data_IF_628650373448
#
_entry.id   IF_628650373448
#
_cell.length_a   1.000
_cell.length_b   1.000
_cell.length_c   1.000
_cell.angle_alpha   90.00
_cell.angle_beta   90.00
_cell.angle_gamma   90.00
#
_symmetry.space_group_name_H-M   'P 1'
#
loop_
_entity.id
_entity.type
_entity.pdbx_description
1 polymer ?
#
# COMPACT_ATOMS: atom_id res chain seq x y z
N UNK A 1 23.07 45.74 -6.58
CA UNK A 1 22.99 44.90 -5.49
C UNK A 1 21.18 44.47 -5.50
N UNK A 2 20.09 45.40 -5.80
CA UNK A 2 18.58 45.05 -5.12
C UNK A 2 18.20 43.55 -6.07
N UNK A 3 19.16 43.95 -7.36
CA UNK A 3 18.62 43.20 -8.24
C UNK A 3 19.29 41.59 -8.21
N UNK A 4 20.37 41.75 -7.59
CA UNK A 4 21.15 40.13 -7.20
C UNK A 4 20.26 39.91 -6.06
N UNK A 5 19.96 40.61 -5.33
CA UNK A 5 18.67 39.67 -4.14
C UNK A 5 17.61 39.38 -4.26
N UNK A 6 16.49 39.58 -5.53
CA UNK A 6 15.47 39.39 -6.12
C UNK A 6 15.70 38.45 -6.78
N UNK A 7 17.17 37.92 -7.62
CA UNK A 7 17.28 36.65 -8.30
C UNK A 7 17.44 35.91 -7.42
N UNK A 8 18.11 35.71 -6.09
CA UNK A 8 18.11 34.99 -5.10
C UNK A 8 16.72 33.98 -4.74
N UNK A 9 16.24 34.95 -4.50
CA UNK A 9 14.80 35.15 -4.11
C UNK A 9 14.01 33.78 -4.82
N UNK A 10 13.90 34.64 -6.16
CA UNK A 10 13.28 34.05 -7.28
C UNK A 10 13.97 32.37 -7.08
N UNK A 11 15.35 32.58 -6.75
CA UNK A 11 15.74 31.22 -7.54
C UNK A 11 15.31 30.16 -6.34
N UNK A 12 15.56 30.83 -5.03
CA UNK A 12 15.11 29.93 -3.91
C UNK A 12 13.67 29.52 -4.00
N UNK A 13 12.43 30.59 -4.09
CA UNK A 13 11.36 29.57 -4.36
C UNK A 13 11.09 28.65 -5.06
N UNK A 14 11.53 29.10 -6.46
CA UNK A 14 11.62 27.81 -7.61
C UNK A 14 12.15 26.81 -7.45
N UNK A 15 13.30 26.65 -6.75
CA UNK A 15 13.79 25.48 -5.83
C UNK A 15 13.29 24.45 -4.86
N UNK A 16 12.36 25.42 -4.25
CA UNK A 16 11.06 24.93 -3.24
C UNK A 16 9.68 24.93 -3.77
N UNK A 17 9.18 25.09 -5.10
CA UNK A 17 8.12 24.26 -5.82
C UNK A 17 8.58 23.23 -6.02
N UNK A 18 9.76 22.43 -6.36
CA UNK A 18 9.96 21.65 -6.96
C UNK A 18 9.58 20.39 -6.03
N UNK A 19 9.77 20.65 -4.96
CA UNK A 19 9.55 19.80 -3.89
C UNK A 19 8.01 19.40 -3.99
N UNK A 20 7.08 20.24 -4.61
CA UNK A 20 5.96 19.39 -4.50
C UNK A 20 5.69 18.77 -5.80
N UNK A 21 6.75 18.04 -6.68
CA UNK A 21 6.18 17.25 -7.68
C UNK A 21 5.72 15.98 -6.79
N UNK A 22 4.51 15.73 -7.72
CA UNK A 22 4.03 14.18 -7.03
C UNK A 22 4.22 13.19 -7.97
N UNK A 23 5.33 12.59 -7.46
CA UNK A 23 6.02 11.41 -7.69
C UNK A 23 5.67 10.07 -8.24
N UNK A 24 4.44 10.30 -7.51
CA UNK A 24 3.55 9.19 -7.47
C UNK A 24 2.02 9.49 -7.93
N UNK A 25 1.74 9.07 -8.91
CA UNK A 25 0.13 9.76 -9.43
C UNK A 25 -0.57 8.78 -8.30
N UNK A 26 -1.59 9.63 -7.50
CA UNK A 26 -3.29 9.33 -6.07
C UNK A 26 -3.31 8.11 -6.64
N UNK A 27 -3.99 7.38 -7.95
CA UNK A 27 -4.69 6.45 -7.98
C UNK A 27 -3.83 5.17 -7.87
N UNK A 28 -2.48 5.25 -7.41
CA UNK A 28 -1.53 3.75 -7.07
C UNK A 28 -1.38 3.99 -5.33
N UNK A 29 -1.76 5.02 -4.30
CA UNK A 29 -1.94 4.89 -3.39
C UNK A 29 -3.14 4.71 -2.87
N UNK A 30 -3.71 3.43 -2.56
CA UNK A 30 -4.75 3.04 -2.13
C UNK A 30 -4.64 2.53 -0.05
N UNK A 31 -4.99 3.34 0.68
CA UNK A 31 -4.87 2.98 2.13
C UNK A 31 -2.98 3.24 2.41
N UNK A 32 -2.89 4.02 1.48
CA UNK A 32 -1.50 5.03 1.80
C UNK A 32 -0.50 3.85 1.17
N UNK A 33 -0.65 2.60 0.69
CA UNK A 33 0.40 1.22 0.37
C UNK A 33 0.53 1.66 -0.90
N UNK A 34 1.15 0.88 -2.18
CA UNK A 34 1.68 0.80 -3.54
C UNK A 34 0.97 -0.48 -3.69
N UNK A 35 0.17 -0.71 -5.17
CA UNK A 35 -0.42 -1.51 -5.38
C UNK A 35 0.26 -2.53 -5.78
N UNK A 36 1.81 -2.71 -6.56
CA UNK A 36 2.18 -3.59 -7.23
C UNK A 36 3.23 -3.95 -6.23
N UNK A 37 3.53 -3.45 -5.29
CA UNK A 37 4.46 -3.72 -3.89
C UNK A 37 3.81 -5.11 -2.81
N UNK A 38 2.50 -4.17 -2.67
CA UNK A 38 1.33 -5.63 -2.26
C UNK A 38 1.26 -6.56 -2.52
N UNK A 39 1.16 -6.74 -4.29
CA UNK A 39 0.87 -7.92 -4.59
C UNK A 39 2.12 -8.72 -4.65
N UNK A 40 2.99 -8.20 -4.73
CA UNK A 40 4.47 -9.24 -4.42
C UNK A 40 4.71 -9.32 -2.93
N UNK A 41 4.12 -8.49 -2.08
CA UNK A 41 4.18 -9.44 -0.42
C UNK A 41 3.05 -9.89 -0.46
N UNK A 42 1.83 -9.82 -1.31
CA UNK A 42 0.69 -10.61 -0.92
C UNK A 42 1.21 -12.27 -1.58
N UNK A 43 1.78 -12.37 -2.99
CA UNK A 43 2.48 -13.65 -3.54
C UNK A 43 3.80 -14.08 -2.83
N UNK A 44 4.45 -13.65 -1.67
CA UNK A 44 5.39 -14.05 -0.56
C UNK A 44 4.60 -14.73 0.28
N UNK A 45 4.18 -13.67 0.91
CA UNK A 45 3.13 -13.91 2.22
C UNK A 45 2.40 -14.71 2.80
N UNK A 46 1.37 -13.99 1.64
CA UNK A 46 -0.14 -14.82 1.50
C UNK A 46 -1.08 -15.44 0.85
N UNK A 47 -0.49 -15.88 -0.40
CA UNK A 47 -0.73 -16.62 -1.43
C UNK A 47 -0.69 -18.26 -0.48
N UNK A 48 0.16 -18.39 -0.29
CA UNK A 48 0.24 -19.87 0.13
C UNK A 48 -0.98 -20.43 0.86
N UNK A 49 -1.50 -19.47 1.55
CA UNK A 49 -2.69 -19.68 2.39
C UNK A 49 -4.05 -19.32 1.64
N UNK A 50 -4.11 -18.51 1.32
CA UNK A 50 -5.15 -17.89 0.27
C UNK A 50 -5.90 -17.64 -1.07
N UNK A 51 -4.32 -18.43 -1.93
CA UNK A 51 -4.43 -18.72 -2.99
C UNK A 51 -4.19 -17.38 -4.03
N UNK A 52 -3.37 -18.01 -5.40
CA UNK A 52 -3.17 -16.76 -6.20
C UNK A 52 -4.16 -15.62 -6.23
N UNK A 53 -3.63 -14.57 -6.07
CA UNK A 53 -4.85 -13.84 -6.48
C UNK A 53 -5.73 -13.55 -5.37
N UNK A 54 -5.49 -14.14 -4.17
CA UNK A 54 -6.74 -14.51 -3.25
C UNK A 54 -8.07 -14.90 -3.58
N UNK A 55 -7.48 -16.06 -4.79
CA UNK A 55 -8.72 -16.44 -4.98
C UNK A 55 -9.30 -17.68 -4.52
N UNK A 56 -8.94 -17.80 -3.36
CA UNK A 56 -9.26 -19.32 -2.25
C UNK A 56 -8.40 -20.52 -3.19
N UNK A 57 -8.90 -21.78 -2.37
CA UNK A 57 -8.49 -22.85 -2.58
C UNK A 57 -7.07 -23.72 -1.54
N UNK A 58 -6.84 -22.68 -1.06
CA UNK A 58 -5.50 -23.28 0.34
C UNK A 58 -6.80 -22.99 1.60
N UNK A 59 -5.71 -23.01 2.70
CA UNK A 59 -6.36 -23.13 4.06
C UNK A 59 -6.71 -21.93 4.22
N UNK A 60 -6.57 -20.91 3.90
CA UNK A 60 -7.60 -19.27 3.93
C UNK A 60 -8.53 -18.97 3.31
N UNK A 61 -9.42 -18.27 3.71
CA UNK A 61 -10.73 -17.61 2.79
C UNK A 61 -10.33 -17.20 1.70
N UNK A 62 -11.23 -17.13 0.41
CA UNK A 62 -11.17 -16.34 -0.57
C UNK A 62 -11.25 -15.14 -0.17
N UNK A 63 -10.38 -14.02 -0.57
CA UNK A 63 -9.87 -12.57 -0.70
C UNK A 63 -10.59 -12.16 -1.46
N UNK A 64 -10.53 -12.25 -2.74
CA UNK A 64 -10.81 -11.88 -4.25
C UNK A 64 -12.40 -11.35 -4.42
N UNK A 65 -13.28 -10.10 -4.18
CA UNK A 65 -14.38 -10.20 -4.41
C UNK A 65 -15.09 -10.21 -2.95
N UNK A 66 -14.74 -10.58 -1.91
CA UNK A 66 -15.15 -10.76 -0.51
C UNK A 66 -15.63 -9.46 0.28
N UNK A 67 -15.30 -8.15 -0.48
CA UNK A 67 -15.45 -7.19 -0.03
C UNK A 67 -15.21 -6.59 1.75
N UNK A 68 -13.84 -7.25 1.70
CA UNK A 68 -13.23 -6.89 2.89
C UNK A 68 -12.57 -5.40 2.96
N UNK A 69 -12.72 -4.59 4.48
CA UNK A 69 -12.14 -3.02 4.17
C UNK A 69 -10.86 -3.10 4.52
N UNK A 70 -10.29 -2.17 4.81
CA UNK A 70 -8.65 -2.26 5.34
C UNK A 70 -8.57 -2.12 7.03
N UNK A 71 -9.55 -1.87 7.62
CA UNK A 71 -9.69 -2.05 8.76
C UNK A 71 -9.86 -3.67 9.42
N UNK A 72 -10.25 -4.21 8.74
CA UNK A 72 -10.16 -6.03 8.81
C UNK A 72 -9.32 -6.22 8.43
N UNK A 73 -8.50 -5.95 7.31
CA UNK A 73 -7.66 -6.81 6.78
C UNK A 73 -6.05 -6.18 7.57
N UNK A 74 -6.19 -5.07 8.27
CA UNK A 74 -4.79 -4.50 8.84
C UNK A 74 -5.20 -5.25 10.39
N UNK A 75 -6.48 -5.49 10.88
CA UNK A 75 -6.51 -6.08 12.19
C UNK A 75 -5.93 -7.60 12.24
N UNK A 76 -6.15 -8.04 10.55
CA UNK A 76 -5.79 -9.76 10.75
C UNK A 76 -4.29 -10.20 10.24
N UNK A 77 -3.78 -8.95 9.96
CA UNK A 77 -2.17 -9.13 9.79
C UNK A 77 -1.53 -9.29 11.01
N UNK A 78 -1.87 -7.90 11.94
CA UNK A 78 -1.25 -7.58 12.98
C UNK A 78 -1.59 -8.36 14.06
N UNK A 79 -2.56 -9.13 14.23
CA UNK A 79 -3.47 -9.80 15.52
C UNK A 79 -3.67 -11.10 15.35
N UNK A 80 -3.02 -11.52 13.92
CA UNK A 80 -3.53 -13.15 13.42
C UNK A 80 -5.08 -13.54 13.51
N UNK A 81 -5.63 -14.54 13.13
CA UNK A 81 -6.84 -15.08 12.95
C UNK A 81 -6.76 -16.39 12.98
N UNK A 82 -7.28 -17.12 13.57
CA UNK A 82 -7.69 -18.57 13.45
C UNK A 82 -6.13 -19.03 13.43
N UNK A 83 -5.65 -20.18 11.77
CA UNK A 83 -4.94 -20.65 11.87
C UNK A 83 -3.52 -19.83 11.46
N UNK A 84 -3.98 -18.25 11.10
CA UNK A 84 -3.37 -16.79 10.48
C UNK A 84 -2.72 -16.32 11.29
N UNK A 85 -1.21 -16.42 11.08
CA UNK A 85 0.09 -16.39 11.80
C UNK A 85 0.05 -14.58 12.56
N UNK A 86 -0.12 -13.75 13.32
CA UNK A 86 -0.01 -12.40 13.40
C UNK A 86 1.87 -12.10 13.08
N UNK A 87 1.42 -10.33 12.87
CA UNK A 87 2.65 -10.16 12.45
C UNK A 87 3.42 -10.32 10.97
N UNK A 88 2.89 -11.45 10.14
CA UNK A 88 3.71 -11.79 9.07
C UNK A 88 4.35 -10.94 8.41
N UNK A 89 4.11 -9.47 8.11
CA UNK A 89 4.55 -8.10 7.94
C UNK A 89 4.13 -7.37 8.72
N UNK A 90 5.10 -5.77 8.71
CA UNK A 90 4.93 -4.80 9.42
C UNK A 90 5.46 -3.49 8.38
N UNK A 91 5.48 -2.07 8.33
CA UNK A 91 5.53 -1.59 8.22
C UNK A 91 5.10 -1.19 6.97
N UNK A 92 5.75 -0.98 5.82
CA UNK A 92 5.50 -0.27 4.65
C UNK A 92 4.93 -1.69 3.73
N UNK A 93 5.34 -2.46 3.95
CA UNK A 93 4.66 -3.70 3.20
C UNK A 93 3.65 -4.29 4.17
N UNK A 94 3.01 -3.55 5.45
CA UNK A 94 1.70 -4.03 5.68
C UNK A 94 0.46 -2.83 5.02
N UNK A 95 1.71 -2.03 5.08
CA UNK A 95 0.40 -0.91 4.09
C UNK A 95 0.31 -1.46 2.90
N UNK A 96 1.36 -1.75 2.10
CA UNK A 96 1.30 -2.34 0.73
C UNK A 96 0.15 -3.16 0.35
N UNK A 97 0.45 -4.97 1.27
CA UNK A 97 -0.80 -5.75 1.04
C UNK A 97 -1.98 -5.05 1.80
N UNK A 98 -2.02 -4.33 2.07
CA UNK A 98 -3.41 -4.11 2.73
C UNK A 98 -4.02 -3.25 1.86
N UNK A 99 -3.74 -2.35 1.10
CA UNK A 99 -4.03 -1.71 -0.37
C UNK A 99 -4.44 -2.81 -1.24
N UNK A 100 -3.24 -3.75 -1.46
CA UNK A 100 -3.17 -4.47 -2.51
C UNK A 100 -5.07 -5.82 -2.15
N UNK A 101 -5.13 -5.79 -1.03
CA UNK A 101 -5.64 -7.05 -0.41
C UNK A 101 -7.29 -6.70 -0.76
N UNK A 102 -7.40 -5.05 -0.18
CA UNK A 102 -8.49 -4.16 -0.61
C UNK A 102 -8.79 -3.95 -1.94
N UNK A 103 -8.07 -3.71 -2.82
CA UNK A 103 -8.62 -3.81 -4.21
C UNK A 103 -8.70 -4.87 -4.98
N UNK A 104 -8.42 -5.85 -4.47
CA UNK A 104 -8.74 -7.62 -4.91
C UNK A 104 -10.44 -7.67 -4.14
N UNK A 105 -10.12 -7.23 -3.30
CA UNK A 105 -11.31 -7.71 -2.58
C UNK A 105 -12.87 -6.84 -3.02
N UNK A 106 -12.32 -5.23 -3.55
CA UNK A 106 -13.52 -4.65 -3.97
C UNK A 106 -14.29 -5.11 -5.62
N UNK A 107 -13.16 -5.72 -6.05
CA UNK A 107 -13.21 -6.08 -7.88
C UNK A 107 -14.31 -7.20 -7.96
#
# INVERSE_FOLDING_TARGET
>A
MLVGAVVVVCTFALAQARVFEPSVPAARAVAGGDLYRGETVFQRECAGCHGAGGKGGGVGPRLSGAGIDAATVTAAVQQGRGVMPAGLVSGREEADVVAYVVSISTG
#
